data_IF_004508302380
#
_entry.id   IF_004508302380
#
_cell.length_a   1.000
_cell.length_b   1.000
_cell.length_c   1.000
_cell.angle_alpha   90.00
_cell.angle_beta   90.00
_cell.angle_gamma   90.00
#
_symmetry.space_group_name_H-M   'P 1'
#
loop_
_entity.id
_entity.type
_entity.pdbx_description
1 polymer ?
#
# COMPACT_ATOMS: atom_id res chain seq x y z
N UNK A 1 -32.12 -2.66 -0.87
CA UNK A 1 -31.18 -3.62 -1.68
C UNK A 1 -29.89 -3.31 -1.48
N UNK A 2 -29.25 -3.11 -0.46
CA UNK A 2 -27.93 -1.91 -0.26
C UNK A 2 -27.21 -2.86 0.82
N UNK A 3 -27.61 -3.94 1.29
CA UNK A 3 -27.03 -4.89 2.09
C UNK A 3 -25.80 -5.79 1.33
N UNK A 4 -26.53 -5.97 0.11
CA UNK A 4 -24.96 -6.82 -0.62
C UNK A 4 -24.03 -6.41 -0.70
N UNK A 5 -23.58 -5.28 -1.21
CA UNK A 5 -22.32 -4.38 -1.33
C UNK A 5 -21.26 -4.03 0.19
N UNK A 6 -21.94 -4.48 1.14
CA UNK A 6 -21.07 -4.24 2.25
C UNK A 6 -20.25 -5.65 2.59
N UNK A 7 -20.34 -6.55 2.20
CA UNK A 7 -19.81 -8.15 2.49
C UNK A 7 -18.72 -8.41 1.90
N UNK A 8 -17.98 -7.91 1.29
CA UNK A 8 -16.75 -7.77 0.43
C UNK A 8 -15.85 -6.75 0.70
N UNK A 9 -15.81 -5.99 2.27
CA UNK A 9 -14.52 -5.46 3.02
C UNK A 9 -13.45 -5.83 2.87
N UNK A 10 -12.78 -6.09 1.90
CA UNK A 10 -11.82 -6.68 1.44
C UNK A 10 -10.76 -5.44 2.06
N UNK A 11 -9.48 -5.58 2.69
CA UNK A 11 -8.51 -5.13 3.42
C UNK A 11 -7.75 -4.11 2.25
N UNK A 12 -6.83 -2.92 2.31
CA UNK A 12 -6.77 -2.20 1.58
C UNK A 12 -5.24 -3.02 0.59
N UNK A 13 -4.74 -3.58 1.81
CA UNK A 13 -4.04 -4.57 1.12
C UNK A 13 -4.10 -5.97 0.59
N UNK A 14 -4.95 -6.65 0.71
CA UNK A 14 -5.69 -7.47 -0.01
C UNK A 14 -6.07 -7.07 -1.39
N UNK A 15 -6.59 -5.76 -1.55
CA UNK A 15 -6.95 -5.16 -2.54
C UNK A 15 -5.96 -4.97 -3.28
N UNK A 16 -4.75 -4.19 -2.72
CA UNK A 16 -3.47 -4.32 -3.98
C UNK A 16 -2.15 -5.19 -3.95
N UNK A 17 -2.92 -6.26 -3.35
CA UNK A 17 -2.03 -7.38 -3.75
C UNK A 17 -2.86 -8.47 -4.77
N UNK A 18 -4.25 -7.98 -5.14
CA UNK A 18 -5.07 -8.86 -5.75
C UNK A 18 -4.75 -7.68 -7.19
N UNK A 19 -4.36 -7.10 -7.37
CA UNK A 19 -4.29 -5.59 -8.49
C UNK A 19 -3.43 -5.81 -9.00
N UNK A 20 -1.62 -5.74 -7.94
CA UNK A 20 -0.80 -5.74 -8.08
C UNK A 20 0.14 -6.92 -7.71
N UNK A 21 -0.21 -8.24 -7.91
CA UNK A 21 0.48 -9.14 -7.40
C UNK A 21 2.19 -9.91 -7.41
N UNK A 22 2.82 -8.60 -8.66
CA UNK A 22 4.27 -8.82 -8.97
C UNK A 22 4.78 -7.87 -7.81
N UNK A 23 4.17 -7.16 -7.25
CA UNK A 23 4.94 -5.65 -6.95
C UNK A 23 4.89 -5.41 -5.27
N UNK A 24 5.19 -6.66 -4.33
CA UNK A 24 4.57 -6.33 -2.96
C UNK A 24 5.66 -5.22 -2.34
N UNK A 25 6.72 -5.24 -3.22
CA UNK A 25 7.37 -4.40 -2.34
C UNK A 25 6.24 -2.39 -2.47
N UNK A 26 5.92 -2.29 -3.45
CA UNK A 26 5.08 -1.38 -3.71
C UNK A 26 4.04 -1.02 -2.89
N UNK A 27 3.20 -2.39 -2.90
CA UNK A 27 1.90 -2.45 -1.59
C UNK A 27 2.29 -2.19 -0.45
N UNK A 28 3.46 -2.60 -0.17
CA UNK A 28 3.90 -2.36 1.23
C UNK A 28 4.56 -0.60 1.86
N UNK A 29 4.96 0.28 0.10
CA UNK A 29 5.02 1.49 0.42
C UNK A 29 3.77 2.23 0.53
N UNK A 30 3.12 1.56 -0.01
CA UNK A 30 1.52 2.67 -0.41
C UNK A 30 1.09 2.38 0.88
N UNK A 31 0.88 0.70 1.38
CA UNK A 31 0.23 0.64 3.00
C UNK A 31 1.02 1.49 3.81
N UNK A 32 2.29 1.48 4.34
CA UNK A 32 3.04 2.55 4.83
C UNK A 32 2.40 4.39 4.66
N UNK A 33 2.20 4.80 3.78
CA UNK A 33 1.89 5.80 3.69
C UNK A 33 0.62 5.96 3.92
N UNK A 34 -0.49 5.25 3.87
CA UNK A 34 -1.98 5.38 3.73
C UNK A 34 -2.71 5.04 5.80
N UNK A 35 -1.31 5.03 6.47
CA UNK A 35 -1.32 4.92 7.89
C UNK A 35 -2.34 5.56 8.26
N UNK A 36 -3.57 5.21 8.78
CA UNK A 36 -4.74 6.39 9.70
C UNK A 36 -3.88 6.75 10.75
N UNK A 37 -3.26 6.12 11.54
CA UNK A 37 -2.00 6.57 12.49
C UNK A 37 -0.93 7.25 11.82
N UNK A 38 -0.68 8.63 11.97
CA UNK A 38 0.30 9.58 11.98
C UNK A 38 1.70 9.09 12.48
N UNK A 39 1.84 8.73 13.39
CA UNK A 39 2.98 8.16 14.11
C UNK A 39 3.49 7.08 13.69
N UNK A 40 2.97 6.16 12.94
CA UNK A 40 2.81 5.09 12.42
C UNK A 40 3.26 4.62 10.61
N UNK A 41 2.94 6.20 10.03
CA UNK A 41 3.20 6.62 8.83
C UNK A 41 4.15 6.94 8.21
N UNK A 42 4.68 6.37 7.38
CA UNK A 42 6.49 6.52 6.36
C UNK A 42 6.64 7.99 6.30
N UNK A 43 7.05 8.38 6.87
CA UNK A 43 7.93 9.94 6.09
C UNK A 43 8.41 9.53 5.02
N UNK A 44 8.64 11.25 3.80
CA UNK A 44 8.42 11.24 2.47
C UNK A 44 10.39 10.25 2.45
N UNK A 45 11.34 10.71 3.53
CA UNK A 45 12.35 9.98 3.10
C UNK A 45 12.84 8.76 3.37
N UNK A 46 11.95 8.04 4.45
CA UNK A 46 11.73 6.18 4.35
C UNK A 46 11.59 5.83 3.21
N UNK A 47 10.03 6.58 1.99
CA UNK A 47 9.79 5.84 1.06
C UNK A 47 11.09 6.13 -0.02
N UNK A 48 11.69 7.18 -0.10
CA UNK A 48 12.69 7.42 -1.32
C UNK A 48 13.64 6.83 -1.05
N UNK A 49 14.18 5.93 0.91
CA UNK A 49 15.41 5.38 0.91
C UNK A 49 14.88 3.73 0.78
N UNK A 50 13.74 3.46 0.38
CA UNK A 50 13.00 2.09 -0.44
C UNK A 50 13.41 1.92 -1.20
N UNK A 51 14.50 1.04 -1.79
CA UNK A 51 15.08 -0.18 -2.75
C UNK A 51 13.65 -0.65 -3.77
N UNK A 52 13.45 0.35 -4.43
CA UNK A 52 12.45 -0.64 -5.36
C UNK A 52 10.95 0.22 -6.02
N UNK A 53 11.71 1.92 -5.32
CA UNK A 53 10.14 3.17 -5.45
C UNK A 53 11.07 3.81 -6.75
N UNK A 54 12.14 4.46 -6.29
CA UNK A 54 12.24 5.49 -7.22
C UNK A 54 13.35 4.70 -8.79
N UNK A 55 12.98 3.74 -9.17
CA UNK A 55 13.73 2.97 -9.81
C UNK A 55 15.46 2.77 -9.50
N UNK A 56 15.92 1.20 -10.23
CA UNK A 56 17.54 1.17 -10.06
C UNK A 56 17.93 2.69 -10.42
N UNK A 57 19.00 3.24 -9.73
CA UNK A 57 20.22 3.98 -10.35
C UNK A 57 20.94 3.40 -11.75
N UNK A 58 20.36 3.71 -12.73
CA UNK A 58 21.01 3.26 -14.10
C UNK A 58 21.09 4.46 -14.75
#
# INVERSE_FOLDING_TARGET
MIAKQRSQTQSLEERLLIDYPSDRSISQCILKMLQIDHSKRAQAKEILDAKGWLGSDA
#
